data_IF_286322938478
#
_entry.id   IF_286322938478
#
_cell.length_a   1.000
_cell.length_b   1.000
_cell.length_c   1.000
_cell.angle_alpha   90.00
_cell.angle_beta   90.00
_cell.angle_gamma   90.00
#
_symmetry.space_group_name_H-M   'P 1'
#
loop_
_entity.id
_entity.type
_entity.pdbx_description
1 polymer ?
#
# COMPACT_ATOMS: atom_id res chain seq x y z
N UNK A 1 23.23 9.96 11.60
CA UNK A 1 22.15 9.75 12.55
C UNK A 1 22.37 8.13 13.25
N UNK A 2 22.12 7.65 14.22
CA UNK A 2 22.57 6.21 14.92
C UNK A 2 21.94 5.42 14.47
N UNK A 3 21.90 3.98 14.49
CA UNK A 3 21.22 2.93 14.63
C UNK A 3 19.66 3.14 15.31
N UNK A 4 19.79 3.50 16.67
CA UNK A 4 18.93 3.57 17.37
C UNK A 4 17.71 4.69 16.96
N UNK A 5 17.77 5.40 16.44
CA UNK A 5 17.13 6.65 15.28
C UNK A 5 16.14 6.10 14.43
N UNK A 6 17.15 4.94 13.74
CA UNK A 6 16.55 4.25 12.55
C UNK A 6 15.65 3.08 12.99
N UNK A 7 15.84 2.41 13.71
CA UNK A 7 14.77 1.68 14.60
C UNK A 7 13.40 2.56 15.40
N UNK A 8 13.92 3.61 16.06
CA UNK A 8 12.74 4.40 16.39
C UNK A 8 11.53 4.52 15.11
N UNK A 9 11.94 5.22 14.44
CA UNK A 9 11.34 5.38 13.19
C UNK A 9 10.93 4.15 12.11
N UNK A 10 11.27 2.98 12.53
CA UNK A 10 10.86 1.55 11.81
C UNK A 10 9.71 1.16 12.92
N UNK A 11 10.33 1.20 13.89
CA UNK A 11 8.44 1.33 14.95
C UNK A 11 7.44 1.75 14.64
N UNK A 12 7.56 3.20 14.86
CA UNK A 12 6.64 3.88 14.50
C UNK A 12 6.11 4.08 13.22
N UNK A 13 6.45 3.71 12.18
CA UNK A 13 5.84 3.45 11.16
C UNK A 13 5.35 2.27 11.23
N UNK A 14 6.02 1.09 12.13
CA UNK A 14 4.74 -0.11 11.90
C UNK A 14 3.12 0.49 12.27
N UNK A 15 3.57 1.23 13.79
CA UNK A 15 2.41 1.55 14.20
C UNK A 15 1.31 2.83 13.72
N UNK A 16 2.05 3.21 12.97
CA UNK A 16 1.26 4.09 12.04
C UNK A 16 0.61 3.48 11.02
N UNK A 17 1.26 2.70 10.76
CA UNK A 17 1.03 1.67 9.68
C UNK A 17 -0.54 0.62 9.73
N UNK A 18 -0.72 0.46 11.21
CA UNK A 18 -1.22 -0.52 12.21
C UNK A 18 -2.66 0.50 11.90
N UNK A 19 -2.77 1.70 11.87
CA UNK A 19 -3.97 2.44 11.94
C UNK A 19 -4.70 1.87 10.60
N UNK A 20 -5.80 0.85 11.38
CA UNK A 20 -6.86 0.66 9.96
C UNK A 20 -7.71 1.56 9.77
N UNK A 21 -7.61 2.79 8.89
CA UNK A 21 -8.71 3.83 8.55
C UNK A 21 -9.71 3.52 8.27
N UNK A 22 -9.94 2.33 7.28
CA UNK A 22 -11.46 1.73 6.85
C UNK A 22 -12.36 1.31 7.97
N UNK A 23 -11.38 0.27 8.49
CA UNK A 23 -12.53 0.13 9.95
C UNK A 23 -12.29 0.97 10.93
N UNK A 24 -11.86 2.27 11.10
CA UNK A 24 -12.12 3.24 11.89
C UNK A 24 -13.45 3.84 11.01
N UNK A 25 -13.18 4.32 9.94
CA UNK A 25 -14.53 4.73 9.35
C UNK A 25 -15.22 3.80 9.42
N UNK A 26 -16.03 2.74 8.86
CA UNK A 26 -16.73 1.64 9.02
C UNK A 26 -17.48 1.77 10.92
N UNK A 27 -16.84 1.31 11.55
CA UNK A 27 -16.90 1.50 13.12
C UNK A 27 -17.66 3.06 13.51
N UNK A 28 -17.51 4.20 12.71
CA UNK A 28 -17.77 5.73 13.06
C UNK A 28 -19.06 5.45 12.41
N UNK A 29 -19.36 4.88 11.26
CA UNK A 29 -20.01 4.65 10.88
C UNK A 29 -21.09 3.74 11.16
N UNK A 30 -21.11 3.01 12.44
CA UNK A 30 -21.94 1.83 12.73
C UNK A 30 -22.08 0.57 12.02
N UNK A 31 -21.20 0.63 10.82
CA UNK A 31 -21.03 -0.77 9.93
C UNK A 31 -19.55 -1.32 9.95
N UNK A 32 -20.26 -3.17 9.88
CA UNK A 32 -19.39 -3.90 10.23
C UNK A 32 -18.80 -4.16 8.53
N UNK A 33 -17.81 -3.66 8.32
CA UNK A 33 -17.03 -3.86 6.93
C UNK A 33 -16.77 -5.25 6.72
N UNK A 34 -15.99 -6.12 7.57
CA UNK A 34 -15.80 -7.32 6.81
C UNK A 34 -16.90 -8.48 7.00
N UNK A 35 -18.36 -8.00 7.00
CA UNK A 35 -18.89 -8.87 6.46
C UNK A 35 -19.91 -8.43 5.30
N UNK A 36 -19.38 -7.24 4.66
CA UNK A 36 -19.84 -6.63 3.41
C UNK A 36 -18.54 -6.69 2.44
N UNK A 37 -19.53 -6.94 1.23
CA UNK A 37 -18.75 -7.05 -0.10
C UNK A 37 -17.50 -7.86 -0.21
N UNK A 38 -16.30 -7.36 0.02
CA UNK A 38 -14.97 -8.34 -0.05
C UNK A 38 -14.68 -9.06 1.05
N UNK A 39 -14.95 -8.02 2.36
CA UNK A 39 -14.57 -8.28 3.56
C UNK A 39 -13.38 -8.01 4.32
N UNK A 40 -12.75 -7.27 3.14
CA UNK A 40 -11.42 -6.50 3.06
C UNK A 40 -11.41 -4.95 3.30
N UNK A 41 -10.37 -4.57 4.79
CA UNK A 41 -10.47 -3.49 4.92
C UNK A 41 -9.93 -2.28 4.28
N UNK A 42 -9.90 -1.96 3.12
CA UNK A 42 -9.52 -0.84 2.10
C UNK A 42 -10.33 -0.20 1.29
N UNK A 43 -9.98 0.95 1.03
CA UNK A 43 -10.72 1.82 0.19
C UNK A 43 -11.70 1.54 -0.93
N UNK A 44 -11.17 0.37 -1.64
CA UNK A 44 -12.88 -0.32 -2.52
C UNK A 44 -14.06 -1.16 -1.31
N UNK A 45 -13.77 -1.41 -0.63
CA UNK A 45 -14.60 -1.89 0.06
C UNK A 45 -15.03 -1.60 0.88
N UNK A 46 -14.49 0.24 1.61
CA UNK A 46 -15.04 1.17 1.96
C UNK A 46 -15.96 1.93 0.89
N UNK A 47 -15.58 2.12 -0.15
CA UNK A 47 -16.48 2.79 -1.13
C UNK A 47 -17.69 1.83 -1.73
N UNK A 48 -17.53 0.63 -1.43
CA UNK A 48 -19.34 -0.09 -1.61
C UNK A 48 -19.79 -0.15 -0.78
N UNK A 49 -19.30 -0.25 1.10
CA UNK A 49 -19.97 -0.05 2.28
C UNK A 49 -20.71 1.19 2.50
N UNK A 50 -19.79 2.03 2.33
CA UNK A 50 -20.17 3.57 2.65
C UNK A 50 -20.26 4.74 1.55
N UNK A 51 -20.04 4.28 0.65
CA UNK A 51 -19.98 5.42 -0.96
C UNK A 51 -18.47 5.66 -1.31
N UNK A 52 -18.55 6.46 -2.25
CA UNK A 52 -17.29 6.68 -2.93
C UNK A 52 -16.57 7.66 -2.41
N UNK A 53 -17.33 8.66 -1.72
CA UNK A 53 -16.48 10.01 -0.94
C UNK A 53 -15.45 9.60 0.32
N UNK A 54 -16.12 8.06 1.19
CA UNK A 54 -15.51 7.56 2.19
C UNK A 54 -14.03 6.69 1.01
N UNK A 55 -14.82 6.08 0.57
CA UNK A 55 -13.56 5.24 -0.19
C UNK A 55 -12.29 6.39 -0.34
N UNK A 56 -12.63 7.19 -0.81
CA UNK A 56 -11.64 8.11 -1.35
C UNK A 56 -10.72 8.43 0.00
N UNK A 57 -11.52 9.02 0.88
CA UNK A 57 -10.92 9.82 1.73
C UNK A 57 -9.87 8.27 2.64
N UNK A 58 -10.32 7.17 2.82
CA UNK A 58 -9.85 6.23 2.90
C UNK A 58 -8.43 5.97 2.37
N UNK A 59 -8.56 6.04 1.12
CA UNK A 59 -7.72 5.84 0.33
C UNK A 59 -6.39 6.98 0.30
N UNK A 60 -6.83 8.02 1.09
CA UNK A 60 -6.30 9.16 0.98
C UNK A 60 -5.43 8.77 2.44
N UNK A 61 -5.94 8.99 3.50
CA UNK A 61 -5.25 8.49 4.69
C UNK A 61 -4.42 6.93 4.51
N UNK A 62 -5.11 5.83 3.93
CA UNK A 62 -4.25 4.82 3.74
C UNK A 62 -2.73 4.87 2.98
N UNK A 63 -3.02 6.08 2.32
CA UNK A 63 -1.44 6.56 1.47
C UNK A 63 -0.99 7.44 2.45
N UNK A 64 -1.56 8.27 3.23
CA UNK A 64 -0.69 9.46 3.60
C UNK A 64 0.26 8.74 4.93
N UNK A 65 -0.39 7.45 5.40
CA UNK A 65 0.32 7.11 6.39
C UNK A 65 1.85 5.94 6.04
N UNK A 66 1.74 5.80 5.04
CA UNK A 66 2.74 5.00 4.35
C UNK A 66 4.09 6.47 3.60
N UNK A 67 3.44 7.42 2.87
CA UNK A 67 4.00 8.62 2.63
C UNK A 67 4.72 9.65 3.74
N UNK A 68 3.90 9.80 4.62
CA UNK A 68 4.46 10.35 5.88
C UNK A 68 5.65 9.79 7.12
N UNK A 69 5.66 8.50 7.12
CA UNK A 69 6.87 8.15 8.26
C UNK A 69 8.26 8.35 7.07
N UNK A 70 7.97 7.53 5.77
CA UNK A 70 8.96 7.23 5.10
C UNK A 70 9.28 9.07 4.39
N UNK A 71 8.81 9.76 4.24
CA UNK A 71 8.97 10.91 4.25
C UNK A 71 10.15 11.76 5.19
N UNK A 72 9.58 11.51 6.39
CA UNK A 72 10.37 11.92 7.82
C UNK A 72 11.50 10.71 7.67
N UNK A 73 11.75 9.52 7.74
CA UNK A 73 13.04 8.95 7.37
C UNK A 73 13.67 9.25 6.61
N UNK A 74 13.56 10.04 5.16
CA UNK A 74 14.23 10.72 4.24
C UNK A 74 14.96 11.99 4.73
N UNK A 75 13.77 12.72 5.12
CA UNK A 75 14.48 14.08 5.79
C UNK A 75 15.96 13.93 7.00
N UNK A 76 15.31 12.84 7.80
CA UNK A 76 15.88 12.56 8.97
C UNK A 76 17.29 11.40 8.84
N UNK A 77 17.20 10.36 8.47
CA UNK A 77 18.33 9.78 7.55
C UNK A 77 18.61 9.14 6.42
N UNK A 78 18.38 10.00 5.55
CA UNK A 78 18.68 10.30 3.98
C UNK A 78 19.62 11.19 3.68
N UNK A 79 20.79 11.11 2.98
CA UNK A 79 21.28 12.32 1.85
C UNK A 79 20.61 12.36 0.91
N UNK A 80 21.66 12.34 0.16
CA UNK A 80 20.86 12.46 -1.36
C UNK A 80 20.61 11.22 -2.21
N UNK A 81 19.77 10.28 -1.68
CA UNK A 81 18.94 9.58 -2.31
C UNK A 81 18.13 7.85 -1.20
N UNK A 82 17.70 7.08 -1.89
CA UNK A 82 16.78 6.13 -0.93
C UNK A 82 17.93 5.30 -0.21
N UNK A 83 18.07 5.10 1.40
CA UNK A 83 18.43 4.77 1.99
C UNK A 83 18.22 3.14 2.54
N UNK A 84 18.53 1.99 2.84
CA UNK A 84 18.33 1.11 3.27
C UNK A 84 17.43 1.46 4.91
N UNK A 85 17.79 2.90 5.89
CA UNK A 85 16.64 3.15 6.48
C UNK A 85 15.05 3.35 6.29
N UNK A 86 15.13 3.98 5.06
CA UNK A 86 14.03 4.70 4.35
C UNK A 86 13.03 3.33 3.91
N UNK A 87 14.39 2.59 2.93
CA UNK A 87 13.56 1.80 2.89
C UNK A 87 12.66 0.36 3.75
N UNK A 88 13.60 0.63 4.89
CA UNK A 88 12.69 -0.51 5.94
C UNK A 88 11.99 0.26 6.78
N UNK A 89 11.57 1.36 6.56
CA UNK A 89 10.50 2.60 7.44
C UNK A 89 9.29 1.92 6.21
N UNK A 90 9.34 2.94 5.25
CA UNK A 90 8.55 2.70 4.12
C UNK A 90 8.20 1.16 3.91
N UNK A 91 8.39 0.16 4.09
CA UNK A 91 8.04 -1.48 4.06
C UNK A 91 7.56 -1.41 5.38
N UNK A 92 7.61 -1.42 6.61
CA UNK A 92 7.43 -1.40 7.99
C UNK A 92 5.37 -0.43 7.49
N UNK A 93 5.59 0.40 7.30
CA UNK A 93 4.38 1.18 7.39
C UNK A 93 3.08 -0.23 6.63
N UNK A 94 3.88 -0.22 5.69
CA UNK A 94 3.10 -0.89 4.58
C UNK A 94 2.89 -2.36 5.30
N UNK A 95 3.73 -3.15 5.99
CA UNK A 95 3.12 -4.14 7.23
C UNK A 95 2.77 -4.14 8.21
N UNK A 96 2.78 -2.79 8.46
CA UNK A 96 1.57 -2.30 9.49
C UNK A 96 0.00 -2.36 8.99
N UNK A 97 0.14 -1.92 7.63
CA UNK A 97 -1.27 -1.39 7.16
C UNK A 97 -2.12 -3.16 6.85
N UNK A 98 -0.79 -4.00 6.31
CA UNK A 98 -1.29 -5.70 6.06
C UNK A 98 -1.26 -6.47 7.44
N UNK A 99 -0.46 -6.22 8.62
CA UNK A 99 -0.52 -6.85 9.77
C UNK A 99 -0.39 -6.00 10.64
N UNK A 100 -2.07 -5.53 10.72
CA UNK A 100 -1.75 -4.36 11.82
C UNK A 100 -2.38 -4.69 13.40
N UNK A 101 -1.16 -4.25 14.38
CA UNK A 101 -1.40 -4.53 15.74
C UNK A 101 -2.51 -4.71 16.44
N UNK A 102 -3.56 -3.58 15.90
CA UNK A 102 -5.00 -3.51 17.03
C UNK A 102 -5.61 -4.23 16.07
N UNK A 103 -5.82 -5.10 15.25
CA UNK A 103 -6.59 -5.72 14.55
C UNK A 103 -6.75 -7.30 14.71
N UNK A 104 -6.01 -7.91 15.14
CA UNK A 104 -5.57 -9.40 15.29
C UNK A 104 -4.46 -9.36 13.88
N UNK A 105 -3.68 -8.45 13.70
CA UNK A 105 -2.98 -8.94 12.76
C UNK A 105 -3.95 -9.13 11.35
N UNK A 106 -4.96 -9.13 11.24
CA UNK A 106 -5.74 -8.58 9.76
C UNK A 106 -5.81 -7.73 9.54
N UNK A 107 -5.29 -7.10 7.92
CA UNK A 107 -5.42 -5.63 7.93
C UNK A 107 -5.21 -6.44 6.13
N UNK A 108 -5.27 -5.49 5.32
CA UNK A 108 -5.71 -4.56 4.30
C UNK A 108 -4.45 -5.73 3.36
N UNK A 109 -4.75 -4.44 1.93
CA UNK A 109 -3.98 -5.44 1.18
C UNK A 109 -2.77 -4.85 0.83
N UNK A 110 -2.45 -3.42 1.14
CA UNK A 110 -1.33 -2.61 1.43
C UNK A 110 -1.02 -1.92 0.43
N UNK A 111 -2.00 -1.49 -0.76
CA UNK A 111 -1.59 -0.96 -2.09
C UNK A 111 -1.51 0.61 -2.27
N UNK A 112 -2.50 1.31 -1.17
CA UNK A 112 -2.33 2.59 -1.31
C UNK A 112 -1.37 3.20 -0.22
N UNK A 113 -0.99 2.12 1.18
CA UNK A 113 0.15 2.84 1.71
C UNK A 113 1.61 2.40 1.15
N UNK A 114 1.71 1.53 0.20
CA UNK A 114 2.53 0.94 -0.96
C UNK A 114 2.58 2.32 -1.92
N UNK A 115 1.78 2.96 -2.13
CA UNK A 115 1.82 3.85 -3.14
C UNK A 115 2.34 4.74 -2.47
N UNK A 116 2.14 5.48 -0.97
CA UNK A 116 2.54 6.57 -0.63
C UNK A 116 3.57 6.18 -0.55
N UNK A 117 3.82 5.02 0.43
CA UNK A 117 5.92 4.92 0.25
C UNK A 117 6.17 5.03 -1.05
N UNK A 118 6.10 4.73 -2.08
CA UNK A 118 6.55 4.72 -3.30
C UNK A 118 6.23 6.15 -3.70
N UNK A 119 5.62 7.07 -3.25
CA UNK A 119 5.71 8.59 -3.92
C UNK A 119 7.06 9.14 -2.93
N UNK A 120 7.14 8.80 -1.86
CA UNK A 120 8.33 9.32 -0.85
C UNK A 120 10.04 9.27 -1.71
N UNK A 121 9.77 8.01 -1.92
CA UNK A 121 10.98 7.17 -2.61
C UNK A 121 10.96 7.29 -3.78
N UNK A 122 10.30 7.26 -4.82
CA UNK A 122 10.11 7.43 -6.18
C UNK A 122 9.11 7.73 -6.59
N UNK A 123 9.06 9.34 -6.88
CA UNK A 123 7.66 9.83 -7.42
C UNK A 123 7.52 9.35 -8.83
N UNK A 124 8.49 9.09 -10.06
CA UNK A 124 8.28 8.98 -11.11
C UNK A 124 7.87 7.11 -11.08
N UNK A 125 8.20 6.18 -10.24
CA UNK A 125 7.98 5.27 -10.44
C UNK A 125 5.93 5.36 -9.75
N UNK A 126 5.68 6.23 -8.33
CA UNK A 126 4.33 6.07 -8.04
C UNK A 126 3.68 6.62 -9.15
N UNK A 127 3.97 7.88 -9.98
CA UNK A 127 3.17 8.34 -11.25
C UNK A 127 2.87 6.83 -12.34
N UNK A 128 3.81 6.38 -12.96
CA UNK A 128 3.80 4.58 -13.72
C UNK A 128 3.01 4.22 -12.91
N UNK A 129 2.74 3.89 -11.38
CA UNK A 129 2.09 2.98 -10.94
C UNK A 129 0.00 3.62 -11.16
N UNK A 130 0.05 5.01 -10.69
CA UNK A 130 -1.41 5.60 -11.01
C UNK A 130 -1.68 5.07 -12.17
N UNK A 131 -0.81 5.76 -13.35
CA UNK A 131 -1.14 5.53 -14.41
C UNK A 131 -0.99 4.68 -15.48
N UNK A 132 -0.33 3.17 -15.15
CA UNK A 132 -0.76 1.93 -15.66
C UNK A 132 -2.26 1.54 -14.62
N UNK A 133 -2.16 2.06 -12.96
CA UNK A 133 -3.57 1.11 -12.64
C UNK A 133 -4.37 1.44 -13.30
N UNK A 134 -4.56 3.11 -13.78
CA UNK A 134 -5.53 3.51 -14.40
C UNK A 134 -6.11 3.06 -15.44
N UNK A 135 -4.78 2.83 -16.21
CA UNK A 135 -5.13 2.35 -17.88
C UNK A 135 -5.65 0.74 -17.97
N UNK A 136 -5.14 0.03 -16.79
CA UNK A 136 -5.80 -1.56 -16.64
C UNK A 136 -7.30 -1.07 -15.95
N UNK A 137 -7.01 -0.94 -15.05
CA UNK A 137 -8.34 -0.36 -14.60
C UNK A 137 -9.55 -0.25 -15.48
N UNK A 138 -9.56 0.66 -16.70
CA UNK A 138 -10.62 1.09 -17.51
C UNK A 138 -10.74 -0.38 -18.60
N UNK A 139 -9.06 -0.79 -18.59
CA UNK A 139 -9.36 -1.79 -20.04
C UNK A 139 -9.76 -3.21 -19.34
N UNK A 140 -9.61 -3.76 -18.30
CA UNK A 140 -10.20 -4.79 -17.20
C UNK A 140 -11.35 -5.06 -16.78
N UNK A 141 -11.66 -3.58 -16.10
CA UNK A 141 -12.90 -3.15 -15.31
C UNK A 141 -12.64 -4.22 -14.36
N UNK A 142 -11.33 -4.08 -13.74
CA UNK A 142 -11.28 -5.24 -12.40
C UNK A 142 -9.68 -4.30 -11.79
N UNK A 143 -9.95 -3.88 -10.16
CA UNK A 143 -9.11 -3.29 -9.43
C UNK A 143 -8.21 -3.83 -8.81
N UNK A 144 -8.63 -5.29 -9.05
CA UNK A 144 -7.27 -6.37 -8.50
C UNK A 144 -6.35 -6.61 -9.55
N UNK A 145 -6.69 -6.53 -10.76
CA UNK A 145 -5.71 -6.36 -11.60
C UNK A 145 -4.76 -5.22 -12.12
N UNK A 146 -5.87 -4.25 -11.87
CA UNK A 146 -4.90 -2.88 -12.09
C UNK A 146 -3.79 -2.92 -11.18
N UNK A 147 -4.60 -3.23 -9.77
CA UNK A 147 -3.51 -2.97 -8.38
C UNK A 147 -2.13 -3.96 -8.80
N UNK A 148 -2.40 -5.09 -9.49
CA UNK A 148 -1.30 -6.05 -9.46
C UNK A 148 -0.51 -5.44 -10.76
N UNK A 149 -0.96 -4.65 -11.88
CA UNK A 149 -0.49 -4.44 -12.66
C UNK A 149 0.62 -3.12 -12.44
N UNK A 150 -0.21 -2.04 -11.49
CA UNK A 150 0.72 -0.99 -10.93
C UNK A 150 1.68 -1.56 -10.31
N UNK A 151 1.85 -2.54 -9.56
CA UNK A 151 2.37 -2.93 -8.78
C UNK A 151 3.85 -3.24 -9.36
N UNK A 152 3.87 -4.35 -10.66
CA UNK A 152 4.60 -4.80 -11.34
C UNK A 152 5.02 -3.45 -12.14
N UNK A 153 4.74 -2.74 -12.69
CA UNK A 153 5.07 -1.64 -13.48
C UNK A 153 5.85 -0.29 -12.43
N UNK A 154 5.55 -0.41 -10.92
CA UNK A 154 6.51 0.43 -10.07
C UNK A 154 7.47 -0.37 -9.77
N UNK A 155 7.39 -1.76 -9.74
CA UNK A 155 9.10 -2.70 -9.81
C UNK A 155 9.78 -2.27 -10.86
N UNK A 156 9.37 -3.06 -12.43
CA UNK A 156 10.15 -2.72 -13.31
C UNK A 156 10.57 -1.43 -13.27
N UNK A 157 10.25 -0.42 -13.61
CA UNK A 157 10.69 0.92 -13.39
C UNK A 157 11.59 1.29 -12.73
N UNK A 158 11.24 1.00 -11.52
CA UNK A 158 12.12 1.38 -10.14
C UNK A 158 13.56 0.16 -10.55
N UNK A 159 13.44 -0.43 -10.85
CA UNK A 159 14.55 -1.70 -11.09
C UNK A 159 15.44 -0.87 -12.12
N UNK A 160 14.98 -0.68 -13.39
CA UNK A 160 15.35 0.17 -14.48
C UNK A 160 16.10 1.31 -14.15
N UNK A 161 15.59 2.16 -13.10
CA UNK A 161 15.77 3.48 -13.17
C UNK A 161 16.92 3.62 -12.40
N UNK A 162 17.06 2.72 -10.88
CA UNK A 162 18.37 3.08 -9.40
C UNK A 162 18.46 1.69 -9.75
N UNK A 163 18.19 0.57 -11.03
CA UNK A 163 19.31 -0.97 -10.57
C UNK A 163 18.24 -1.64 -9.33
N UNK A 164 18.64 -3.51 -9.96
CA UNK A 164 18.16 -4.00 -9.00
C UNK A 164 18.54 -4.17 -7.86
N UNK A 165 19.98 -3.63 -7.11
CA UNK A 165 20.20 -3.80 -6.31
C UNK A 165 19.82 -2.81 -5.29
N UNK A 166 19.26 -2.05 -5.92
CA UNK A 166 18.88 -0.51 -5.17
C UNK A 166 17.67 -0.98 -3.67
N UNK A 167 18.33 0.19 -2.35
CA UNK A 167 17.01 -0.31 -1.39
C UNK A 167 15.86 -0.13 -2.24
N UNK A 168 15.39 0.87 -3.02
CA UNK A 168 14.15 1.47 -3.59
C UNK A 168 13.59 0.49 -4.42
N UNK A 169 14.60 -0.56 -5.28
CA UNK A 169 14.45 -1.88 -5.56
C UNK A 169 13.68 -2.67 -5.00
N UNK A 170 14.98 -2.96 -3.96
CA UNK A 170 13.90 -4.44 -2.95
C UNK A 170 12.92 -3.60 -2.24
N UNK A 171 12.98 -2.66 -1.99
CA UNK A 171 11.31 -2.29 -0.76
C UNK A 171 10.72 -2.74 -1.85
N UNK A 172 10.02 -1.98 -3.60
CA UNK A 172 9.17 -1.88 -4.14
C UNK A 172 8.84 -3.87 -4.53
N UNK A 173 9.91 -4.19 -4.83
CA UNK A 173 9.60 -5.28 -4.83
C UNK A 173 9.01 -6.43 -3.77
N UNK A 174 10.10 -6.32 -2.82
CA UNK A 174 8.91 -6.70 -1.46
C UNK A 174 7.19 -5.87 -1.02
N UNK A 175 7.19 -4.72 -1.53
CA UNK A 175 5.72 -4.60 -1.63
C UNK A 175 5.23 -5.29 -2.55
N UNK A 176 5.57 -5.64 -3.50
CA UNK A 176 4.43 -6.17 -4.92
C UNK A 176 4.54 -7.86 -4.90
N UNK A 177 5.45 -8.65 -4.12
CA UNK A 177 5.67 -10.19 -3.33
C UNK A 177 4.34 -9.68 -2.35
N UNK A 178 4.07 -9.08 -1.42
CA UNK A 178 3.31 -8.55 -0.34
C UNK A 178 1.93 -8.54 -0.82
N UNK A 179 1.81 -7.26 -1.60
CA UNK A 179 0.35 -7.36 -2.77
C UNK A 179 0.25 -8.67 -3.06
N UNK A 180 0.87 -9.30 -4.09
CA UNK A 180 0.11 -10.10 -4.86
C UNK A 180 0.05 -11.56 -3.62
N UNK A 181 0.65 -11.51 -2.73
CA UNK A 181 0.12 -12.49 -1.62
C UNK A 181 -1.21 -12.36 -1.16
N UNK A 182 -1.37 -11.21 -0.77
CA UNK A 182 -2.46 -10.48 -0.48
C UNK A 182 -3.67 -10.51 -0.86
N UNK A 183 -3.61 -10.50 -2.63
CA UNK A 183 -4.32 -10.56 -3.92
C UNK A 183 -4.71 -12.34 -3.94
N UNK A 184 -4.29 -13.22 -3.34
CA UNK A 184 -4.52 -14.45 -3.60
C UNK A 184 -5.93 -15.03 -3.96
N UNK A 185 -6.88 -14.67 -3.06
CA UNK A 185 -8.70 -14.33 -3.02
C UNK A 185 -8.66 -13.88 -4.37
N UNK A 186 -8.60 -12.89 -5.27
CA UNK A 186 -9.00 -12.57 -6.26
C UNK A 186 -8.05 -13.02 -7.74
N UNK A 187 -6.85 -13.84 -7.26
CA UNK A 187 -5.72 -14.57 -8.01
C UNK A 187 -7.02 -15.81 -8.20
N UNK A 188 -7.31 -16.26 -7.56
CA UNK A 188 -8.38 -17.45 -7.38
C UNK A 188 -9.49 -17.12 -7.97
N UNK A 189 -10.17 -15.92 -7.61
CA UNK A 189 -11.31 -15.95 -8.49
C UNK A 189 -11.26 -15.12 -10.32
N UNK A 190 -9.78 -14.50 -10.73
CA UNK A 190 -9.61 -14.43 -11.57
C UNK A 190 -9.81 -16.01 -12.45
N UNK A 191 -8.91 -16.18 -11.78
CA UNK A 191 -9.02 -17.75 -12.56
C UNK A 191 -10.34 -18.80 -12.39
N UNK A 192 -11.14 -18.60 -11.59
CA UNK A 192 -12.48 -19.24 -11.83
C UNK A 192 -13.51 -18.22 -12.90
N UNK A 193 -12.78 -17.28 -13.72
CA UNK A 193 -14.23 -16.48 -13.48
C UNK A 193 -14.75 -15.15 -13.11
N UNK A 194 -14.89 -16.03 -11.73
CA UNK A 194 -15.94 -14.96 -10.72
C UNK A 194 -14.98 -13.81 -10.01
N UNK A 195 -13.90 -13.29 -10.59
CA UNK A 195 -13.93 -12.08 -9.81
C UNK A 195 -14.76 -11.05 -10.34
N UNK A 196 -15.83 -9.97 -10.02
CA UNK A 196 -16.63 -9.39 -10.27
C UNK A 196 -15.62 -7.87 -11.34
N UNK A 197 -16.31 -7.73 -11.86
CA UNK A 197 -15.80 -6.37 -13.32
C UNK A 197 -16.68 -5.46 -12.03
N UNK A 198 -15.90 -4.26 -12.34
CA UNK A 198 -16.26 -2.80 -11.42
C UNK A 198 -15.65 -1.59 -12.10
#
# INVERSE_FOLDING_TARGET
MGDLATLGLVVLAYVLGSVNFGLVVAKGQGVDLRSIGSGNTGATNVGRALGTGWGRAVLFLDALKGLAPTLLARAVVDGAGPSWPTAAVGLAAVLGHVFPLWHGLRGGKGVATALGTLLAVHPGAALIAVVGFLLVRKASRRTSVASLAAAAFATGWTMWSHGIASPAAIMVGAMTVLIVVRHRDNLRRLRAGTEPPR
#
